data_IF_485354911248
#
_entry.id   IF_485354911248
#
_cell.length_a   1.000
_cell.length_b   1.000
_cell.length_c   1.000
_cell.angle_alpha   90.00
_cell.angle_beta   90.00
_cell.angle_gamma   90.00
#
_symmetry.space_group_name_H-M   'P 1'
#
loop_
_entity.id
_entity.type
_entity.pdbx_description
1 polymer ?
#
# COMPACT_ATOMS: atom_id res chain seq x y z
N UNK A 1 0.27 26.43 -7.69
CA UNK A 1 0.08 24.81 -8.51
C UNK A 1 -0.06 24.74 -10.03
N UNK A 2 0.79 23.99 -10.38
CA UNK A 2 0.86 24.12 -11.68
C UNK A 2 0.95 23.01 -12.57
N UNK A 3 0.83 22.01 -13.68
CA UNK A 3 0.96 21.11 -14.53
C UNK A 3 1.62 21.94 -16.07
N UNK A 4 2.76 21.63 -16.36
CA UNK A 4 3.21 22.35 -17.31
C UNK A 4 3.54 21.16 -18.53
N UNK A 5 3.69 21.64 -19.32
CA UNK A 5 4.53 20.53 -20.47
C UNK A 5 5.54 21.10 -21.25
N UNK A 6 6.54 20.19 -21.30
CA UNK A 6 8.12 20.47 -21.71
C UNK A 6 8.56 19.49 -23.08
N UNK A 7 8.67 19.52 -24.28
CA UNK A 7 8.72 18.89 -24.97
C UNK A 7 7.47 17.47 -24.21
N UNK A 8 8.13 16.44 -24.79
CA UNK A 8 6.98 15.36 -24.03
C UNK A 8 7.23 15.15 -22.83
N UNK A 9 8.06 15.74 -22.18
CA UNK A 9 7.53 15.94 -20.25
C UNK A 9 6.73 16.95 -19.36
N UNK A 10 5.88 15.68 -18.42
CA UNK A 10 5.31 16.64 -17.56
C UNK A 10 5.86 16.95 -16.28
N UNK A 11 5.71 18.71 -16.24
CA UNK A 11 6.26 19.02 -14.97
C UNK A 11 5.24 19.52 -14.02
N UNK A 12 4.76 19.05 -12.91
CA UNK A 12 3.99 18.85 -11.62
C UNK A 12 4.83 19.58 -10.75
N UNK A 13 4.34 21.12 -10.39
CA UNK A 13 4.11 21.88 -9.08
C UNK A 13 3.54 22.48 -7.83
N UNK A 14 3.92 21.97 -6.63
CA UNK A 14 3.43 22.55 -5.81
C UNK A 14 3.85 23.11 -4.87
N UNK A 15 3.95 23.77 -4.01
CA UNK A 15 4.70 24.19 -2.81
C UNK A 15 4.97 22.99 -1.84
N UNK A 16 5.17 22.05 -2.21
CA UNK A 16 6.01 21.64 -1.46
C UNK A 16 7.14 20.49 -2.37
N UNK A 17 7.03 20.26 -3.34
CA UNK A 17 7.43 19.43 -4.24
C UNK A 17 7.28 20.29 -5.63
N UNK A 18 8.50 19.25 -6.69
CA UNK A 18 8.72 19.59 -8.13
C UNK A 18 8.74 17.90 -8.70
N UNK A 19 7.76 17.51 -9.20
CA UNK A 19 7.69 15.89 -9.92
C UNK A 19 7.83 16.23 -11.50
N UNK A 20 8.12 15.38 -11.77
CA UNK A 20 8.78 15.44 -13.93
C UNK A 20 8.58 14.09 -14.34
N UNK A 21 7.73 13.97 -15.38
CA UNK A 21 6.94 12.54 -15.93
C UNK A 21 8.02 12.49 -17.07
N UNK A 22 8.13 11.66 -17.59
CA UNK A 22 8.63 11.55 -19.04
C UNK A 22 7.96 10.46 -19.61
N UNK A 23 7.10 10.53 -20.34
CA UNK A 23 5.78 9.40 -20.49
C UNK A 23 5.60 9.03 -19.06
N UNK A 24 5.04 7.94 -19.08
CA UNK A 24 4.73 7.41 -17.77
C UNK A 24 5.56 7.19 -16.83
N UNK A 25 6.56 7.21 -16.88
CA UNK A 25 7.48 7.34 -15.48
C UNK A 25 7.57 8.60 -14.57
N UNK A 26 7.35 8.33 -13.56
CA UNK A 26 7.96 9.44 -12.56
C UNK A 26 9.50 9.79 -12.43
N UNK A 27 10.37 10.57 -12.90
CA UNK A 27 11.37 10.54 -13.39
C UNK A 27 12.24 11.39 -12.63
N UNK A 28 11.69 12.54 -11.51
CA UNK A 28 11.90 12.93 -10.82
C UNK A 28 10.98 13.76 -9.57
N UNK A 29 11.19 13.51 -8.24
CA UNK A 29 10.50 14.26 -7.29
C UNK A 29 11.37 14.44 -6.05
N UNK A 30 10.93 15.93 -5.92
CA UNK A 30 12.42 16.77 -5.26
C UNK A 30 11.18 17.72 -4.36
N UNK A 31 11.87 17.30 -3.29
CA UNK A 31 10.92 18.57 -2.03
C UNK A 31 11.46 19.45 -2.34
N UNK A 32 10.28 20.71 -2.43
CA UNK A 32 11.24 22.16 -2.74
C UNK A 32 11.68 22.38 -1.64
N UNK A 33 11.41 21.88 0.23
CA UNK A 33 11.84 22.74 0.94
C UNK A 33 13.75 22.27 1.41
N UNK A 34 13.68 20.75 1.08
CA UNK A 34 15.21 20.34 1.51
C UNK A 34 15.97 20.04 0.01
N UNK A 35 15.34 20.16 -0.64
CA UNK A 35 15.96 19.64 -1.99
C UNK A 35 16.41 18.34 -2.45
N UNK A 36 15.66 17.65 -1.43
CA UNK A 36 15.95 16.41 -1.39
C UNK A 36 14.71 15.02 -2.25
N UNK A 37 16.20 14.45 -3.57
CA UNK A 37 15.06 13.62 -4.53
C UNK A 37 15.24 12.62 -4.22
N UNK A 38 13.70 11.89 -4.57
CA UNK A 38 13.64 10.82 -4.52
C UNK A 38 13.38 9.82 -5.27
N UNK A 39 13.15 10.46 -6.50
CA UNK A 39 13.15 9.17 -7.88
C UNK A 39 14.21 9.54 -8.73
N UNK A 40 14.27 8.86 -9.37
CA UNK A 40 15.40 8.54 -10.69
C UNK A 40 14.82 8.64 -11.86
N UNK A 41 15.19 8.60 -13.12
CA UNK A 41 14.65 8.13 -14.66
C UNK A 41 14.87 6.67 -14.49
N UNK A 42 13.95 6.21 -14.42
CA UNK A 42 13.30 4.63 -14.78
C UNK A 42 14.61 3.87 -15.37
N UNK A 43 15.51 3.20 -15.03
CA UNK A 43 16.27 2.05 -15.30
C UNK A 43 15.03 0.89 -15.18
N UNK A 44 14.11 1.30 -14.95
CA UNK A 44 12.65 0.19 -14.80
C UNK A 44 12.46 0.54 -16.67
N UNK A 45 12.32 -1.00 -17.11
CA UNK A 45 12.13 -0.73 -18.28
C UNK A 45 10.21 -0.93 -18.84
N UNK A 46 9.68 -0.51 -17.86
CA UNK A 46 7.95 -0.92 -18.13
C UNK A 46 7.48 0.70 -16.91
N UNK A 47 7.26 1.50 -16.94
CA UNK A 47 6.55 2.35 -15.91
C UNK A 47 5.23 2.30 -15.84
N UNK A 48 4.41 1.64 -16.41
CA UNK A 48 3.00 1.39 -16.63
C UNK A 48 2.76 -0.21 -17.29
N UNK A 49 2.19 -1.18 -16.81
CA UNK A 49 2.31 -2.50 -17.00
C UNK A 49 1.18 -3.29 -16.76
N UNK A 50 0.33 -3.55 -17.84
CA UNK A 50 -1.24 -4.49 -17.69
C UNK A 50 -0.23 -6.45 -17.43
N UNK A 51 -1.15 -6.83 -16.49
CA UNK A 51 -1.01 -8.20 -16.13
C UNK A 51 -2.17 -8.53 -15.76
N UNK A 52 -1.82 -9.93 -16.45
CA UNK A 52 -3.00 -10.99 -16.93
C UNK A 52 -2.77 -12.30 -15.91
N UNK A 53 -4.16 -13.14 -15.97
CA UNK A 53 -4.30 -14.20 -15.01
C UNK A 53 -3.20 -15.14 -15.16
N UNK A 54 -2.75 -16.02 -16.23
CA UNK A 54 -1.50 -16.73 -15.97
C UNK A 54 -0.54 -15.94 -15.52
N UNK A 55 -0.08 -15.02 -15.04
CA UNK A 55 0.75 -14.18 -14.73
C UNK A 55 1.74 -13.60 -16.07
N UNK A 56 1.29 -13.84 -17.38
CA UNK A 56 1.80 -12.52 -17.92
C UNK A 56 1.35 -11.32 -17.97
N UNK A 57 3.14 -10.61 -18.39
CA UNK A 57 3.03 -9.16 -18.28
C UNK A 57 3.17 -8.33 -19.74
N UNK A 58 2.06 -7.25 -19.72
CA UNK A 58 2.54 -6.88 -21.29
C UNK A 58 3.13 -5.44 -20.56
N UNK A 59 4.84 -5.62 -20.89
CA UNK A 59 5.19 -4.18 -20.71
C UNK A 59 5.22 -3.31 -22.28
N UNK A 60 6.35 -3.25 -22.63
CA UNK A 60 5.90 -2.70 -23.87
C UNK A 60 5.24 -3.13 -25.23
N UNK A 61 4.24 -2.89 -25.86
CA UNK A 61 3.20 -2.76 -26.77
C UNK A 61 3.94 -2.65 -28.34
N UNK A 62 3.68 -4.03 -29.13
CA UNK A 62 4.17 -3.52 -30.48
C UNK A 62 3.08 -2.20 -30.96
N UNK A 63 4.57 -1.20 -31.67
CA UNK A 63 3.84 0.12 -31.75
C UNK A 63 3.54 0.55 -31.23
N UNK A 64 3.77 0.64 -29.57
CA UNK A 64 3.42 1.78 -28.67
C UNK A 64 3.81 3.30 -29.28
N UNK A 65 2.83 4.05 -29.05
CA UNK A 65 3.07 5.74 -28.69
C UNK A 65 2.49 6.03 -27.75
N UNK A 66 3.54 6.62 -27.15
CA UNK A 66 3.41 7.36 -25.92
C UNK A 66 2.79 9.20 -26.38
N UNK A 67 2.15 9.60 -26.11
CA UNK A 67 1.30 11.10 -25.90
C UNK A 67 1.28 11.39 -24.29
N UNK A 68 1.57 12.47 -24.04
CA UNK A 68 1.54 13.67 -23.03
C UNK A 68 0.50 14.60 -23.64
N UNK A 69 -0.82 14.94 -22.32
CA UNK A 69 -1.48 16.04 -23.31
C UNK A 69 -2.23 16.52 -21.95
N UNK A 70 -1.63 18.44 -21.90
CA UNK A 70 -2.43 19.02 -21.15
C UNK A 70 -3.58 19.58 -20.87
N UNK A 71 -4.25 19.01 -19.83
CA UNK A 71 -6.19 19.12 -20.05
C UNK A 71 -6.36 20.36 -19.34
N UNK A 72 -5.47 21.12 -18.38
CA UNK A 72 -5.76 21.93 -17.61
C UNK A 72 -4.52 22.32 -16.80
N UNK A 73 -4.45 23.59 -16.25
CA UNK A 73 -3.00 23.78 -15.20
C UNK A 73 -2.88 22.95 -14.49
N UNK A 74 -3.93 22.16 -13.57
CA UNK A 74 -4.22 21.15 -12.39
C UNK A 74 -3.91 19.52 -13.12
N UNK A 75 -4.26 19.35 -14.17
CA UNK A 75 -4.47 18.20 -14.88
C UNK A 75 -3.82 17.83 -16.45
N UNK A 76 -3.32 16.47 -16.43
CA UNK A 76 -2.50 16.24 -17.48
C UNK A 76 -2.93 14.69 -17.82
N UNK A 77 -2.70 13.96 -18.75
CA UNK A 77 -2.92 12.55 -19.24
C UNK A 77 -1.51 12.05 -20.05
N UNK A 78 -0.90 11.16 -19.67
CA UNK A 78 0.02 10.23 -20.73
C UNK A 78 -1.14 9.40 -20.99
N UNK A 79 -1.27 8.73 -22.27
CA UNK A 79 -1.62 8.10 -23.44
C UNK A 79 -0.20 7.06 -23.85
N UNK A 80 -0.87 5.52 -23.54
CA UNK A 80 0.23 4.87 -24.16
C UNK A 80 -0.74 3.94 -25.10
N UNK A 81 -0.47 4.04 -25.93
CA UNK A 81 -1.68 3.55 -27.53
C UNK A 81 -0.40 2.41 -28.19
N UNK A 82 -1.14 0.95 -28.05
CA UNK A 82 -0.49 0.00 -28.60
C UNK A 82 -1.33 -0.71 -29.14
N UNK A 83 -0.86 -2.07 -30.07
CA UNK A 83 -1.47 -2.48 -30.80
C UNK A 83 -2.28 -3.47 -30.04
N UNK A 84 -1.75 -4.20 -28.75
CA UNK A 84 -2.64 -5.20 -27.95
C UNK A 84 -2.72 -4.22 -26.65
N UNK A 85 -2.88 -2.84 -26.68
CA UNK A 85 -3.62 -2.34 -25.22
C UNK A 85 -3.64 -0.73 -25.77
N UNK A 86 -4.57 -0.70 -24.95
CA UNK A 86 -4.66 1.12 -24.89
C UNK A 86 -4.49 1.22 -23.24
N UNK A 87 -3.64 1.99 -22.60
CA UNK A 87 -3.14 2.14 -21.14
C UNK A 87 -3.00 3.72 -21.25
N UNK A 88 -3.57 4.29 -19.65
CA UNK A 88 -3.20 5.96 -19.22
C UNK A 88 -2.89 6.09 -17.85
N UNK A 89 -2.05 7.05 -17.29
CA UNK A 89 -1.68 7.50 -16.35
C UNK A 89 -2.51 8.90 -16.53
N UNK A 90 -3.82 9.23 -16.09
CA UNK A 90 -4.38 10.04 -15.47
C UNK A 90 -3.69 11.03 -14.42
N UNK A 91 -3.28 12.18 -14.40
CA UNK A 91 -2.24 13.02 -13.67
C UNK A 91 -3.02 14.47 -12.81
N UNK A 92 -3.20 14.70 -12.08
CA UNK A 92 -4.14 15.71 -11.21
C UNK A 92 -3.42 16.36 -10.29
N UNK A 93 -3.02 17.28 -9.92
CA UNK A 93 -3.25 18.51 -8.84
C UNK A 93 -4.18 18.73 -8.01
N UNK A 94 -4.17 17.86 -6.55
CA UNK A 94 -5.41 18.21 -5.70
C UNK A 94 -5.20 19.75 -4.94
N UNK A 95 -5.89 20.75 -5.85
CA UNK A 95 -5.85 22.16 -4.67
C UNK A 95 -6.31 22.00 -3.28
N UNK A 96 -6.51 21.12 -2.79
CA UNK A 96 -7.21 21.20 -1.26
C UNK A 96 -6.25 20.51 -0.47
N UNK A 97 -5.39 19.59 -1.24
CA UNK A 97 -4.25 19.15 -0.19
C UNK A 97 -2.99 19.03 -0.93
N UNK A 98 -2.22 19.63 -1.75
CA UNK A 98 -1.47 19.90 -2.64
C UNK A 98 -1.01 18.15 -3.19
N UNK A 99 -1.76 17.51 -3.18
CA UNK A 99 -1.32 16.10 -3.40
C UNK A 99 -1.02 16.32 -5.21
N UNK A 100 0.04 15.43 -5.53
CA UNK A 100 0.13 15.00 -7.01
C UNK A 100 -0.83 13.61 -6.89
N UNK A 101 -2.19 13.32 -7.35
CA UNK A 101 -2.97 12.32 -7.75
C UNK A 101 -2.50 11.88 -9.22
N UNK A 102 -2.42 10.39 -8.87
CA UNK A 102 -2.22 9.25 -10.09
C UNK A 102 -2.76 8.35 -10.29
N UNK A 103 -3.59 8.08 -11.23
CA UNK A 103 -4.44 6.99 -11.19
C UNK A 103 -4.25 6.52 -12.74
N UNK A 104 -3.98 4.91 -12.49
CA UNK A 104 -3.46 4.58 -13.93
C UNK A 104 -4.59 3.43 -14.00
N UNK A 105 -4.66 3.47 -15.60
CA UNK A 105 -5.98 2.83 -16.24
C UNK A 105 -5.26 1.79 -17.04
N UNK A 106 -5.78 0.81 -17.64
CA UNK A 106 -5.53 0.03 -18.60
C UNK A 106 -6.42 -0.78 -19.64
N UNK A 107 -6.89 -1.19 -20.38
CA UNK A 107 -7.22 -1.98 -21.54
C UNK A 107 -6.27 -2.91 -22.50
N UNK A 108 -6.86 -4.27 -22.46
CA UNK A 108 -5.92 -5.23 -22.91
C UNK A 108 -7.02 -5.55 -24.17
N UNK A 109 -6.82 -6.16 -25.67
CA UNK A 109 -6.91 -6.88 -26.72
C UNK A 109 -7.22 -8.26 -26.63
N UNK A 110 -6.58 -8.77 -25.44
CA UNK A 110 -6.84 -10.07 -24.73
C UNK A 110 -7.23 -9.86 -23.81
N UNK A 111 -8.43 -10.81 -23.45
CA UNK A 111 -9.21 -11.36 -22.26
C UNK A 111 -8.34 -11.94 -20.84
N UNK A 112 -8.66 -11.85 -19.61
CA UNK A 112 -7.82 -12.56 -19.26
C UNK A 112 -7.05 -11.31 -18.07
N UNK A 113 -7.59 -9.83 -18.10
CA UNK A 113 -6.45 -8.75 -17.39
C UNK A 113 -7.14 -8.50 -15.84
N UNK A 114 -5.60 -8.88 -15.37
CA UNK A 114 -6.16 -8.59 -13.82
C UNK A 114 -5.76 -8.07 -12.78
N UNK A 115 -4.54 -6.86 -13.76
CA UNK A 115 -4.23 -5.89 -12.62
C UNK A 115 -3.60 -4.50 -13.53
N UNK A 116 -3.41 -3.64 -13.04
CA UNK A 116 -2.48 -2.88 -13.81
C UNK A 116 -1.40 -2.34 -12.65
N UNK A 117 -0.23 -2.00 -13.04
CA UNK A 117 0.78 -1.72 -12.49
C UNK A 117 1.81 -0.39 -12.48
N UNK A 118 1.80 0.89 -12.03
CA UNK A 118 2.71 1.86 -11.79
C UNK A 118 3.86 1.82 -11.24
N UNK A 119 5.16 1.98 -11.70
CA UNK A 119 6.10 1.62 -11.34
C UNK A 119 6.48 2.76 -10.74
N UNK A 120 7.27 2.80 -10.45
CA UNK A 120 8.30 4.24 -9.03
C UNK A 120 9.57 3.82 -8.84
N UNK A 121 10.58 4.00 -9.78
CA UNK A 121 12.45 4.14 -9.43
C UNK A 121 12.82 4.85 -8.12
N UNK A 122 12.90 4.24 -7.65
CA UNK A 122 13.70 5.32 -6.33
C UNK A 122 15.44 5.16 -6.18
N UNK A 123 15.75 6.66 -5.97
CA UNK A 123 17.22 6.53 -5.91
C UNK A 123 17.91 5.73 -4.82
N UNK A 124 19.48 5.62 -5.08
CA UNK A 124 19.65 4.70 -4.00
C UNK A 124 19.99 4.88 -2.07
N UNK A 125 19.91 6.06 -2.61
CA UNK A 125 20.41 6.78 -1.33
C UNK A 125 19.05 6.46 -0.42
N UNK A 126 17.43 6.49 -1.18
CA UNK A 126 16.41 6.41 -0.35
C UNK A 126 15.99 4.93 0.26
N UNK A 127 15.76 5.10 2.04
CA UNK A 127 14.80 4.03 2.54
C UNK A 127 13.80 4.16 2.30
N UNK A 128 12.68 3.09 2.65
CA UNK A 128 11.58 2.88 2.34
C UNK A 128 11.02 2.23 3.25
N UNK A 129 9.78 2.81 3.78
CA UNK A 129 9.37 2.23 5.35
C UNK A 129 7.95 2.00 4.35
N UNK A 130 7.47 0.81 4.22
CA UNK A 130 6.38 -0.18 4.08
C UNK A 130 5.73 -1.03 5.25
N UNK A 131 4.56 -0.38 4.94
CA UNK A 131 3.48 -1.00 6.51
C UNK A 131 3.29 -2.57 5.85
N UNK A 132 4.09 -3.27 5.91
CA UNK A 132 3.71 -4.67 4.95
C UNK A 132 4.46 -5.75 6.90
N UNK A 133 3.12 -6.52 6.61
CA UNK A 133 3.19 -7.55 7.38
C UNK A 133 2.91 -6.75 9.12
N UNK A 134 4.38 -6.45 9.47
CA UNK A 134 4.21 -5.57 10.82
C UNK A 134 5.35 -4.24 10.62
N UNK A 135 5.30 -3.94 9.06
CA UNK A 135 6.17 -2.99 8.86
C UNK A 135 7.35 -3.28 8.95
N UNK A 136 8.12 -2.73 6.88
CA UNK A 136 9.42 -3.28 6.96
C UNK A 136 10.27 -1.98 6.17
N UNK A 137 11.67 -1.92 6.73
CA UNK A 137 12.71 -1.04 6.33
C UNK A 137 13.41 -1.68 4.98
N UNK A 138 13.73 -1.00 4.35
CA UNK A 138 13.70 -1.06 2.76
C UNK A 138 15.37 -0.36 2.92
N UNK A 139 16.47 -0.74 2.82
CA UNK A 139 17.51 -0.02 2.22
C UNK A 139 18.46 -0.52 1.36
N UNK A 140 19.00 0.28 0.63
CA UNK A 140 19.52 -0.24 -0.57
C UNK A 140 20.81 -1.43 -0.93
N UNK A 141 21.50 -1.64 0.62
CA UNK A 141 22.74 -1.79 1.31
C UNK A 141 22.36 -3.11 1.64
N UNK A 142 21.38 -2.92 2.49
CA UNK A 142 20.98 -4.35 3.60
C UNK A 142 20.71 -4.95 2.37
N UNK A 143 20.28 -6.81 3.27
CA UNK A 143 20.11 -7.98 2.85
C UNK A 143 18.75 -7.82 2.70
N UNK A 144 17.76 -8.13 1.83
CA UNK A 144 16.56 -8.54 1.90
C UNK A 144 16.20 -9.04 0.56
N UNK A 145 14.86 -10.11 0.76
CA UNK A 145 14.34 -10.40 -0.48
C UNK A 145 14.40 -9.43 -1.72
N UNK A 146 14.86 -10.14 -3.17
CA UNK A 146 15.08 -9.60 -3.99
C UNK A 146 13.58 -8.50 -4.96
N UNK A 147 12.59 -9.33 -4.54
CA UNK A 147 11.33 -9.44 -5.01
C UNK A 147 10.35 -9.34 -4.25
N UNK A 148 9.24 -9.13 -3.77
CA UNK A 148 8.35 -9.64 -2.97
C UNK A 148 6.44 -8.81 -3.37
N UNK A 149 5.57 -9.20 -3.44
CA UNK A 149 4.24 -8.89 -3.32
C UNK A 149 3.30 -8.94 -1.97
N UNK A 150 2.98 -7.73 -2.01
CA UNK A 150 2.24 -7.69 -0.84
C UNK A 150 0.90 -7.20 -1.02
N UNK A 151 -0.17 -8.30 -1.41
CA UNK A 151 -1.54 -7.80 -1.51
C UNK A 151 -2.23 -7.08 -0.48
N UNK A 152 -2.85 -6.03 -0.57
CA UNK A 152 -3.67 -5.57 0.46
C UNK A 152 -5.46 -6.04 0.40
N UNK A 153 -5.37 -6.21 1.46
CA UNK A 153 -5.41 -5.98 2.79
C UNK A 153 -4.38 -6.82 3.49
N UNK A 154 -4.27 -8.01 3.20
CA UNK A 154 -3.53 -9.06 3.68
C UNK A 154 -2.22 -8.90 4.51
N UNK A 155 -0.98 -8.90 3.70
CA UNK A 155 0.35 -8.40 3.62
C UNK A 155 0.20 -6.90 3.58
N UNK A 156 -0.01 -6.20 2.87
CA UNK A 156 -0.01 -4.63 2.81
C UNK A 156 -1.08 -4.48 4.22
N UNK A 157 -0.71 -3.26 5.09
CA UNK A 157 -1.79 -3.16 6.31
C UNK A 157 -2.02 -2.23 6.49
N UNK A 158 -1.43 -1.34 6.03
CA UNK A 158 -1.78 0.09 5.55
C UNK A 158 -1.70 0.88 3.73
N UNK A 159 -2.61 1.60 3.09
CA UNK A 159 -2.58 1.61 1.93
C UNK A 159 -1.68 3.02 1.54
N UNK A 160 -0.59 2.69 2.43
CA UNK A 160 0.81 4.07 1.70
C UNK A 160 1.99 3.25 1.91
N UNK A 161 3.06 3.94 1.35
CA UNK A 161 4.55 3.58 1.08
C UNK A 161 5.38 5.13 1.25
N UNK A 162 6.57 4.77 2.54
CA UNK A 162 7.33 5.85 2.01
C UNK A 162 8.60 6.15 2.40
N UNK A 163 9.13 6.81 1.63
CA UNK A 163 10.08 7.24 1.29
C UNK A 163 11.11 8.00 2.15
N UNK A 164 11.70 8.05 2.35
CA UNK A 164 13.06 8.84 3.04
C UNK A 164 14.26 9.07 2.70
N UNK A 165 15.04 10.58 2.66
CA UNK A 165 15.79 10.94 2.26
C UNK A 165 16.25 12.14 3.10
N UNK A 166 17.16 12.53 3.30
CA UNK A 166 18.03 13.83 3.71
C UNK A 166 16.80 14.56 4.91
N UNK A 167 16.50 14.10 5.58
CA UNK A 167 15.44 14.51 6.54
C UNK A 167 14.22 15.22 6.08
N UNK A 168 13.61 14.43 4.91
CA UNK A 168 12.45 14.45 4.35
C UNK A 168 11.71 13.11 3.53
N UNK A 169 10.49 12.94 3.64
CA UNK A 169 10.04 11.96 3.43
C UNK A 169 9.07 11.95 2.15
N UNK A 170 8.97 11.11 1.14
CA UNK A 170 7.59 11.41 0.29
C UNK A 170 6.99 9.96 0.63
N UNK A 171 5.65 10.25 0.70
CA UNK A 171 4.82 9.66 0.77
C UNK A 171 3.73 9.48 -0.34
N UNK A 172 3.45 8.15 -0.55
CA UNK A 172 2.93 7.46 -1.90
C UNK A 172 2.06 6.53 -1.02
N UNK A 173 0.51 7.30 -1.54
CA UNK A 173 -0.60 6.74 -0.84
C UNK A 173 -1.84 6.42 -0.95
N UNK A 174 -2.93 5.55 -0.80
CA UNK A 174 -4.30 5.94 -1.59
C UNK A 174 -5.21 5.83 -0.42
N UNK A 175 -6.24 6.73 -0.62
CA UNK A 175 -7.46 6.83 0.11
C UNK A 175 -8.63 6.70 -0.65
N UNK A 176 -9.26 5.08 -0.58
CA UNK A 176 -9.79 4.01 -0.98
C UNK A 176 -10.78 3.64 -0.13
N UNK A 177 -11.81 3.79 -0.01
CA UNK A 177 -13.20 3.51 0.73
C UNK A 177 -13.99 2.41 0.08
N UNK A 178 -13.67 1.96 -1.62
CA UNK A 178 -14.40 1.12 -1.48
C UNK A 178 -13.72 -0.37 -1.68
N UNK A 179 -12.49 -0.15 -0.93
CA UNK A 179 -11.89 -1.60 -0.55
C UNK A 179 -11.47 -2.20 -1.70
N UNK A 180 -11.02 -1.52 -2.91
CA UNK A 180 -10.59 -2.30 -3.88
C UNK A 180 -9.04 -2.81 -3.95
N UNK A 181 -9.20 -4.41 -4.44
CA UNK A 181 -7.86 -4.79 -4.52
C UNK A 181 -6.83 -3.88 -5.08
N UNK A 182 -5.41 -4.36 -4.63
CA UNK A 182 -4.48 -3.84 -4.70
C UNK A 182 -3.18 -4.33 -4.24
N UNK A 183 -1.70 -3.96 -5.07
CA UNK A 183 -1.17 -4.81 -4.12
C UNK A 183 0.25 -4.03 -4.43
N UNK A 184 1.31 -3.23 -3.47
CA UNK A 184 2.49 -3.38 -3.28
C UNK A 184 3.33 -3.86 -4.08
N UNK A 185 3.86 -4.06 -4.82
CA UNK A 185 5.42 -4.81 -5.60
C UNK A 185 6.56 -3.97 -5.16
N UNK A 186 7.25 -4.86 -4.35
CA UNK A 186 9.23 -4.71 -4.05
C UNK A 186 10.02 -4.85 -5.10
N UNK A 187 10.69 -4.58 -6.16
CA UNK A 187 11.76 -5.27 -6.36
C UNK A 187 13.08 -4.26 -6.54
N UNK A 188 14.25 -5.23 -6.65
CA UNK A 188 15.59 -5.04 -6.19
C UNK A 188 16.57 -5.26 -6.88
N UNK A 189 17.11 -4.83 -7.94
CA UNK A 189 18.17 -5.39 -8.83
C UNK A 189 19.16 -4.29 -8.98
N UNK A 190 20.28 -4.72 -8.46
CA UNK A 190 21.97 -3.75 -8.91
C UNK A 190 21.64 -2.82 -7.74
N UNK A 191 21.31 -2.91 -6.51
CA UNK A 191 21.46 -1.63 -5.79
C UNK A 191 20.05 -0.52 -6.25
N UNK A 192 19.50 -0.89 -7.28
CA UNK A 192 18.26 -0.17 -7.77
C UNK A 192 16.80 -0.58 -6.59
N UNK A 193 15.97 0.58 -6.34
CA UNK A 193 14.88 -0.13 -5.30
C UNK A 193 13.58 0.71 -6.12
N UNK A 194 12.46 -0.47 -6.75
CA UNK A 194 11.36 0.02 -7.32
C UNK A 194 10.75 -0.71 -6.64
N UNK A 195 9.03 0.35 -6.31
CA UNK A 195 7.78 0.27 -5.91
C UNK A 195 6.82 0.46 -7.04
N UNK A 196 5.99 -0.87 -7.33
CA UNK A 196 5.18 -1.04 -8.34
C UNK A 196 3.86 -1.02 -7.48
N UNK A 197 3.14 -0.26 -7.51
CA UNK A 197 1.45 0.09 -7.22
C UNK A 197 0.51 -0.53 -8.00
N UNK A 198 -0.17 -1.55 -7.57
CA UNK A 198 -1.02 -2.25 -8.96
C UNK A 198 -2.08 -1.97 -8.21
N UNK A 199 -3.28 -2.17 -9.40
CA UNK A 199 -4.92 -1.52 -9.20
C UNK A 199 -5.45 -3.34 -9.73
N UNK A 200 -6.20 -4.19 -8.82
CA UNK A 200 -6.57 -5.62 -9.29
C UNK A 200 -7.92 -5.34 -9.19
N UNK A 201 -8.23 -6.04 -10.21
CA UNK A 201 -9.78 -6.29 -10.48
C UNK A 201 -10.29 -7.17 -9.96
N UNK A 202 -11.38 -7.17 -9.08
CA UNK A 202 -12.12 -8.19 -9.03
C UNK A 202 -12.70 -9.74 -9.86
N UNK A 203 -12.84 -10.65 -9.51
CA UNK A 203 -12.98 -12.08 -10.46
C UNK A 203 -14.56 -11.99 -10.39
N UNK A 204 -15.22 -12.38 -11.68
CA UNK A 204 -14.62 -13.11 -12.75
C UNK A 204 -14.02 -12.67 -13.92
N UNK A 205 -12.06 -12.86 -13.89
CA UNK A 205 -11.18 -12.18 -15.26
C UNK A 205 -11.03 -12.79 -16.12
N UNK A 206 -11.63 -13.92 -16.38
CA UNK A 206 -11.77 -14.63 -17.95
C UNK A 206 -12.28 -13.62 -18.97
N UNK A 207 -12.92 -13.07 -18.83
CA UNK A 207 -13.76 -11.99 -19.97
C UNK A 207 -13.06 -10.40 -19.56
N UNK A 208 -12.06 -10.16 -18.88
CA UNK A 208 -12.18 -9.15 -18.21
C UNK A 208 -10.95 -8.66 -19.27
N UNK A 209 -11.33 -7.54 -19.87
CA UNK A 209 -10.34 -6.67 -20.93
C UNK A 209 -9.51 -5.52 -19.94
N UNK A 210 -9.76 -5.33 -18.65
CA UNK A 210 -9.34 -3.83 -18.56
C UNK A 210 -9.31 -3.61 -16.94
N UNK A 211 -8.19 -3.00 -16.37
CA UNK A 211 -7.67 -2.83 -14.99
C UNK A 211 -7.36 -1.15 -14.54
N UNK A 212 -7.43 -0.47 -13.32
CA UNK A 212 -7.29 0.59 -13.00
C UNK A 212 -8.24 0.88 -11.97
N UNK A 213 -8.29 2.65 -11.30
CA UNK A 213 -9.81 2.77 -10.65
C UNK A 213 -9.37 2.99 -9.64
N UNK A 214 -8.01 2.77 -8.98
CA UNK A 214 -7.12 2.98 -7.92
C UNK A 214 -6.47 4.62 -7.59
N UNK A 215 -6.75 5.65 -7.07
CA UNK A 215 -5.41 6.84 -7.41
C UNK A 215 -4.49 6.86 -6.32
N UNK A 216 -3.65 6.95 -6.64
CA UNK A 216 -2.22 7.68 -5.83
C UNK A 216 -2.02 8.82 -5.57
N UNK A 217 -1.36 8.74 -4.40
CA UNK A 217 -1.51 10.32 -4.05
C UNK A 217 -0.30 10.38 -3.37
N UNK A 218 0.68 11.42 -4.28
CA UNK A 218 2.17 11.65 -3.68
C UNK A 218 2.25 13.02 -3.03
N UNK A 219 2.84 12.83 -1.66
CA UNK A 219 3.31 14.35 -1.08
C UNK A 219 4.57 14.61 -0.65
N UNK A 220 5.08 15.43 -0.56
CA UNK A 220 6.56 15.89 0.29
C UNK A 220 6.20 16.40 1.30
N UNK A 221 7.10 15.93 2.72
CA UNK A 221 6.77 16.25 4.27
C UNK A 221 8.51 16.90 4.79
N UNK A 222 8.41 17.64 5.08
CA UNK A 222 9.68 17.45 6.21
C UNK A 222 9.94 16.72 7.39
N UNK A 223 11.56 16.28 7.73
CA UNK A 223 11.15 15.24 8.88
C UNK A 223 11.83 14.26 7.95
N UNK A 224 11.17 13.28 9.02
CA UNK A 224 11.25 11.99 8.62
C UNK A 224 10.01 11.15 8.42
N UNK A 225 9.39 10.36 8.50
CA UNK A 225 8.35 9.54 7.93
C UNK A 225 6.91 9.59 8.69
N UNK A 226 7.39 10.02 10.07
CA UNK A 226 6.13 10.37 10.63
C UNK A 226 5.19 11.22 10.89
N UNK A 227 5.37 12.51 10.43
CA UNK A 227 4.46 13.36 9.66
C UNK A 227 3.77 12.61 8.49
N UNK A 228 4.51 12.46 7.43
CA UNK A 228 3.69 11.42 6.54
C UNK A 228 2.90 10.15 7.00
N UNK A 229 3.21 9.39 8.01
CA UNK A 229 2.25 8.65 8.41
C UNK A 229 1.14 9.24 9.53
N UNK A 230 1.24 10.06 10.29
CA UNK A 230 0.77 10.94 10.91
C UNK A 230 -0.86 11.05 9.92
N UNK A 231 -0.05 12.19 8.77
CA UNK A 231 -1.35 12.43 8.21
C UNK A 231 -2.39 11.36 7.54
N UNK A 232 -1.29 10.05 7.06
CA UNK A 232 -2.56 8.44 6.75
C UNK A 232 -3.30 8.54 8.11
N UNK A 233 -2.47 8.48 8.93
CA UNK A 233 -3.25 7.78 10.48
C UNK A 233 -4.77 9.11 10.72
N UNK A 234 -4.37 10.27 10.64
CA UNK A 234 -5.66 10.76 10.65
C UNK A 234 -6.95 10.69 9.72
N UNK A 235 -6.18 10.99 8.64
CA UNK A 235 -7.01 10.46 7.43
C UNK A 235 -7.70 9.02 7.44
N UNK A 236 -7.69 7.59 8.14
CA UNK A 236 -8.39 7.01 8.63
C UNK A 236 -8.78 7.07 9.60
N UNK A 237 -8.75 7.64 10.55
CA UNK A 237 -8.99 8.41 12.29
C UNK A 237 -10.87 8.89 11.79
N UNK A 238 -10.59 10.01 10.84
CA UNK A 238 -11.91 10.94 10.03
C UNK A 238 -12.82 9.93 9.89
N UNK A 239 -12.11 9.11 8.56
CA UNK A 239 -13.11 8.55 7.72
C UNK A 239 -13.49 7.04 8.45
N UNK A 240 -13.39 6.54 9.69
CA UNK A 240 -13.77 5.28 9.81
C UNK A 240 -14.14 5.65 11.15
N UNK A 241 -14.08 6.65 11.92
CA UNK A 241 -14.43 7.20 12.91
C UNK A 241 -14.15 6.90 13.92
N UNK A 242 -12.83 6.50 13.74
CA UNK A 242 -11.98 5.39 15.05
C UNK A 242 -11.94 6.19 16.25
N UNK A 243 -12.08 7.58 16.43
CA UNK A 243 -12.18 8.06 17.95
C UNK A 243 -13.40 7.60 18.45
N UNK A 244 -14.88 7.68 17.68
CA UNK A 244 -15.90 7.16 18.16
C UNK A 244 -15.78 5.44 18.68
N UNK A 245 -15.10 5.14 17.41
CA UNK A 245 -15.05 3.60 18.40
C UNK A 245 -14.35 3.67 19.41
N UNK A 246 -12.97 4.13 19.79
CA UNK A 246 -12.37 3.78 20.60
C UNK A 246 -13.68 4.37 22.14
N UNK A 247 -14.26 5.66 22.08
CA UNK A 247 -14.65 5.46 23.12
C UNK A 247 -16.05 4.26 23.43
N UNK A 248 -16.03 3.38 22.92
CA UNK A 248 -16.89 2.37 23.12
C UNK A 248 -15.92 0.95 23.84
N UNK A 249 -14.66 1.31 23.86
CA UNK A 249 -13.76 0.48 24.47
C UNK A 249 -13.69 0.59 25.99
N UNK A 250 -13.88 -0.93 26.38
CA UNK A 250 -13.43 -0.78 27.71
C UNK A 250 -12.49 -0.34 28.79
N UNK A 251 -12.39 0.42 29.56
CA UNK A 251 -11.61 0.99 30.00
C UNK A 251 -10.38 -0.01 30.73
N UNK A 252 -10.39 -1.27 31.08
CA UNK A 252 -9.71 -2.58 31.11
C UNK A 252 -8.82 -3.03 29.84
N UNK A 253 -9.51 -2.51 28.98
CA UNK A 253 -8.41 -3.04 27.44
C UNK A 253 -6.82 -2.28 27.85
N UNK A 254 -7.07 -0.98 28.16
CA UNK A 254 -5.56 -0.14 27.98
C UNK A 254 -4.44 -0.37 29.00
N UNK A 255 -5.54 -1.68 30.40
CA UNK A 255 -4.52 -1.76 31.29
C UNK A 255 -3.99 -3.36 30.58
N UNK A 256 -4.23 -3.77 29.47
CA UNK A 256 -3.60 -5.05 29.22
C UNK A 256 -2.20 -4.77 28.59
N UNK A 257 -0.99 -5.67 28.93
CA UNK A 257 0.13 -5.63 29.17
C UNK A 257 0.75 -6.96 28.72
N UNK A 258 0.21 -7.91 29.02
CA UNK A 258 0.44 -9.26 28.67
C UNK A 258 -0.42 -10.24 27.79
N UNK A 259 -0.46 -11.05 26.78
CA UNK A 259 -1.06 -11.90 26.18
C UNK A 259 -0.49 -13.07 26.05
N UNK A 260 -1.60 -14.54 26.16
CA UNK A 260 -1.03 -15.83 26.04
C UNK A 260 -1.88 -16.34 25.10
N UNK A 261 -1.41 -16.18 23.92
CA UNK A 261 -2.40 -16.60 22.55
C UNK A 261 -2.24 -17.91 22.43
N UNK A 262 -3.21 -18.60 22.03
CA UNK A 262 -3.57 -20.25 21.72
C UNK A 262 -3.70 -20.65 23.02
N UNK A 263 -4.11 -20.51 24.04
CA UNK A 263 -4.21 -21.38 25.43
C UNK A 263 -5.21 -22.68 25.05
N UNK A 264 -4.96 -23.68 25.69
CA UNK A 264 -5.52 -24.51 25.77
C UNK A 264 -6.49 -24.01 27.11
N UNK A 265 -7.73 -25.14 26.98
CA UNK A 265 -8.26 -25.17 28.45
C UNK A 265 -8.15 -25.72 29.75
N UNK A 266 -6.86 -25.26 30.20
CA UNK A 266 -5.90 -26.02 31.09
C UNK A 266 -6.16 -24.81 32.08
N UNK A 267 -6.77 -25.45 33.43
CA UNK A 267 -6.53 -24.32 34.46
C UNK A 267 -5.82 -24.05 35.55
N UNK A 268 -4.34 -25.27 35.66
CA UNK A 268 -3.75 -25.06 36.39
C UNK A 268 -2.45 -24.04 35.44
N UNK A 269 -2.95 -23.53 34.44
CA UNK A 269 -2.25 -22.61 33.38
C UNK A 269 -2.73 -21.32 34.02
N UNK A 270 -4.42 -20.89 34.70
CA UNK A 270 -4.57 -19.99 35.11
C UNK A 270 -4.00 -18.97 36.27
N UNK A 271 -3.60 -20.68 37.46
CA UNK A 271 -2.74 -20.34 38.76
C UNK A 271 -1.75 -19.95 38.31
N UNK A 272 -0.87 -20.57 37.24
CA UNK A 272 0.31 -20.56 36.94
C UNK A 272 1.13 -19.09 36.72
N UNK A 273 0.28 -18.77 35.54
CA UNK A 273 -0.17 -17.15 35.14
C UNK A 273 -0.08 -15.90 36.28
N UNK A 274 -0.90 -16.45 37.06
CA UNK A 274 -1.47 -15.45 38.19
C UNK A 274 -0.75 -15.05 39.09
N UNK A 275 0.55 -16.19 39.06
CA UNK A 275 1.96 -16.06 39.98
C UNK A 275 2.91 -15.52 39.56
N UNK A 276 2.81 -15.22 38.22
CA UNK A 276 4.34 -14.01 37.24
C UNK A 276 3.64 -13.20 36.56
N UNK A 277 2.17 -12.61 36.61
CA UNK A 277 1.87 -11.47 35.69
C UNK A 277 0.12 -11.29 36.63
N UNK A 278 0.05 -9.85 37.00
CA UNK A 278 -1.16 -9.25 37.18
C UNK A 278 -2.18 -10.52 36.47
N UNK A 279 -3.17 -10.60 37.41
CA UNK A 279 -4.48 -11.39 36.28
C UNK A 279 -5.16 -10.17 35.86
N UNK A 280 -5.68 -8.98 36.17
CA UNK A 280 -6.00 -7.94 35.59
C UNK A 280 -5.64 -7.14 34.22
N UNK A 281 -4.03 -7.46 33.83
CA UNK A 281 -3.49 -6.94 32.73
C UNK A 281 -2.98 -8.25 31.62
N UNK A 282 -3.83 -8.75 31.64
CA UNK A 282 -3.58 -10.58 30.92
C UNK A 282 -4.87 -10.82 30.18
N UNK A 283 -4.12 -10.76 28.78
CA UNK A 283 -5.66 -11.56 28.26
C UNK A 283 -5.56 -12.90 27.52
N UNK A 284 -5.95 -13.77 27.67
CA UNK A 284 -6.11 -14.92 27.46
C UNK A 284 -7.12 -15.21 25.60
N UNK A 285 -6.21 -15.49 25.03
CA UNK A 285 -6.95 -15.90 23.89
C UNK A 285 -7.11 -17.64 24.16
N UNK A 286 -8.30 -18.20 24.37
CA UNK A 286 -8.13 -19.25 24.63
C UNK A 286 -9.15 -20.52 23.40
N UNK A 287 -7.88 -21.19 22.36
CA UNK A 287 -8.28 -22.06 21.36
C UNK A 287 -8.83 -23.32 21.13
N UNK A 288 -8.89 -23.73 22.41
CA UNK A 288 -9.40 -25.04 22.21
C UNK A 288 -10.59 -25.95 23.67
N UNK A 289 -11.45 -24.25 23.33
CA UNK A 289 -13.16 -24.25 24.49
C UNK A 289 -13.87 -25.34 23.82
N UNK A 290 -13.86 -25.63 22.64
CA UNK A 290 -15.14 -26.17 21.99
C UNK A 290 -14.97 -27.93 22.21
N UNK A 291 -16.26 -28.63 21.87
CA UNK A 291 -15.76 -29.99 21.72
C UNK A 291 -15.59 -30.58 20.34
N UNK A 292 -15.54 -29.75 19.24
CA UNK A 292 -14.60 -30.17 17.90
C UNK A 292 -13.15 -29.44 18.21
N UNK A 293 -12.01 -30.00 17.58
CA UNK A 293 -11.04 -29.38 17.67
C UNK A 293 -10.56 -28.20 17.03
N UNK A 294 -9.42 -27.27 17.23
CA UNK A 294 -9.58 -25.69 16.40
C UNK A 294 -9.31 -26.38 14.66
N UNK A 295 -10.10 -25.61 14.23
CA UNK A 295 -9.87 -25.11 12.80
C UNK A 295 -11.02 -26.57 12.20
N UNK A 296 -11.81 -27.06 13.40
CA UNK A 296 -12.86 -28.60 12.60
C UNK A 296 -13.83 -28.02 13.29
N UNK A 297 -15.00 -28.11 12.19
CA UNK A 297 -16.78 -28.37 11.91
C UNK A 297 -17.12 -27.08 12.59
N UNK A 298 -16.80 -25.93 12.04
CA UNK A 298 -16.86 -24.37 12.02
C UNK A 298 -18.82 -24.59 11.01
N UNK A 299 -19.96 -24.14 11.14
CA UNK A 299 -19.79 -22.79 12.63
C UNK A 299 -20.38 -23.43 13.80
N UNK A 300 -20.23 -24.88 14.03
CA UNK A 300 -20.31 -25.15 14.98
C UNK A 300 -19.57 -24.98 16.30
N UNK A 301 -20.56 -24.39 17.12
CA UNK A 301 -19.40 -23.51 18.28
C UNK A 301 -19.74 -24.21 19.75
N UNK A 302 -20.10 -25.48 19.86
CA UNK A 302 -20.55 -26.00 21.47
C UNK A 302 -19.40 -26.23 22.24
N UNK A 303 -19.42 -25.63 23.19
CA UNK A 303 -18.00 -25.25 24.08
C UNK A 303 -17.97 -27.09 24.97
N UNK A 304 -17.02 -27.52 25.02
CA UNK A 304 -16.45 -28.17 25.87
C UNK A 304 -16.46 -28.45 27.26
N UNK A 305 -16.94 -29.48 28.06
CA UNK A 305 -16.50 -29.42 29.56
C UNK A 305 -15.52 -28.71 29.80
N UNK A 306 -13.97 -28.86 29.39
CA UNK A 306 -13.01 -28.25 30.08
C UNK A 306 -13.32 -26.98 29.33
N UNK A 307 -13.69 -26.26 28.24
CA UNK A 307 -14.02 -25.01 28.27
C UNK A 307 -14.98 -24.53 29.35
N UNK A 308 -15.76 -24.65 29.96
CA UNK A 308 -16.73 -24.25 30.44
C UNK A 308 -15.97 -23.85 31.83
N UNK A 309 -15.44 -25.33 32.19
CA UNK A 309 -14.60 -25.10 33.46
C UNK A 309 -13.65 -24.54 33.50
N UNK A 310 -12.66 -24.06 32.76
CA UNK A 310 -11.79 -23.11 32.38
C UNK A 310 -12.30 -21.46 32.63
N UNK A 311 -13.55 -21.42 31.75
CA UNK A 311 -14.22 -20.12 32.11
C UNK A 311 -14.93 -19.72 33.59
N UNK A 312 -14.93 -20.76 34.42
CA UNK A 312 -15.74 -20.58 35.84
C UNK A 312 -14.58 -20.61 36.65
N UNK A 313 -13.45 -20.65 36.26
CA UNK A 313 -12.14 -20.33 37.46
C UNK A 313 -11.90 -18.05 37.35
#
# INVERSE_FOLDING_TARGET
>A
MNIRQEDNALIAESPAFIARFDGPALTSFVDRRTGAEFCRPADSPFPLELFYLHKDTLGPDKGQRIQAKLLSDLAARVLLVGNDSDRELFIRLDPQTGDLCVRPSGRGARRGVASIRWNISFARQVSLILPCVNGILVEADRAFPPNDRFPWPFRWNAQLAIAERDGAALMVHCQDTSWKFKALNLARAEGLTTLGFEAEQVGPLWDNRGAGGVEWRLNAYEGGWRPAASRYRDWLGRTYGLEGKRSHRPDWVDEISFCVCWAPANRDLLDALARVYPPGRTLIHLSQWRTSGYDIDYPDYRASDDGRAFMAR
#
